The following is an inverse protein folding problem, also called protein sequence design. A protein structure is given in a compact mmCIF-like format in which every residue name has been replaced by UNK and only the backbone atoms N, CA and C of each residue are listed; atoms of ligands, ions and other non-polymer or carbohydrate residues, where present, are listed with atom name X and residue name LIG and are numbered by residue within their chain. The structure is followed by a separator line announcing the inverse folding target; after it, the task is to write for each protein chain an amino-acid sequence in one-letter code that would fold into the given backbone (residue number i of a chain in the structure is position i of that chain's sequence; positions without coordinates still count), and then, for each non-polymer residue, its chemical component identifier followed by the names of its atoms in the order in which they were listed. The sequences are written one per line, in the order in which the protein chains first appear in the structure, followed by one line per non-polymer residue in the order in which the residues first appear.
data_IF_290386567802
#
_entry.id   IF_290386567802
#
_cell.length_a   1.000
_cell.length_b   1.000
_cell.length_c   1.000
_cell.angle_alpha   90.00
_cell.angle_beta   90.00
_cell.angle_gamma   90.00
#
_symmetry.space_group_name_H-M   'P 1'
#
loop_
_entity.id
_entity.type
_entity.pdbx_description
1 polymer ?
#
# COMPACT_ATOMS: atom_id res chain seq x y z
N UNK A 1 -17.22 -7.81 -18.30
CA UNK A 1 -17.63 -8.42 -18.50
C UNK A 1 -17.72 -9.06 -17.59
N UNK A 2 -17.73 -9.62 -17.73
CA UNK A 2 -18.01 -10.30 -16.96
C UNK A 2 -17.49 -11.42 -17.04
N UNK A 3 -17.52 -11.66 -16.80
CA UNK A 3 -17.65 -12.76 -16.58
C UNK A 3 -17.87 -13.68 -17.03
N UNK A 4 -18.36 -14.21 -16.93
CA UNK A 4 -18.63 -14.88 -16.83
C UNK A 4 -18.68 -15.85 -16.85
N UNK A 5 -18.95 -16.02 -16.95
CA UNK A 5 -19.53 -16.91 -16.33
C UNK A 5 -20.04 -17.90 -17.38
N UNK A 6 -19.95 -18.38 -17.25
CA UNK A 6 -20.53 -19.19 -17.64
C UNK A 6 -20.67 -20.03 -16.96
N UNK A 7 -20.60 -20.74 -16.57
CA UNK A 7 -21.18 -21.04 -16.58
C UNK A 7 -21.54 -22.12 -15.68
N UNK A 8 -20.89 -22.43 -15.95
CA UNK A 8 -21.41 -22.43 -15.34
C UNK A 8 -20.84 -22.88 -14.20
N UNK A 9 -20.89 -22.94 -13.93
CA UNK A 9 -20.58 -22.60 -13.27
C UNK A 9 -19.88 -22.61 -12.91
N UNK A 10 -19.77 -21.92 -12.94
CA UNK A 10 -19.83 -21.41 -12.45
C UNK A 10 -19.73 -21.01 -11.54
N UNK A 11 -19.47 -21.15 -11.53
CA UNK A 11 -19.13 -20.97 -10.62
C UNK A 11 -19.15 -20.52 -10.28
N UNK A 12 -19.35 -21.23 -10.62
CA UNK A 12 -19.84 -20.15 -10.01
C UNK A 12 -18.79 -20.50 -8.48
N UNK A 13 -17.61 -20.13 -8.85
CA UNK A 13 -17.11 -19.59 -8.17
C UNK A 13 -17.11 -18.21 -7.95
N UNK A 14 -16.75 -17.76 -6.70
CA UNK A 14 -17.00 -16.22 -6.96
C UNK A 14 -15.12 -15.67 -7.27
N UNK A 15 -15.61 -15.00 -8.10
CA UNK A 15 -14.07 -14.04 -8.65
C UNK A 15 -14.03 -12.83 -8.05
N UNK A 16 -13.29 -12.62 -6.93
CA UNK A 16 -12.92 -11.06 -6.17
C UNK A 16 -12.20 -10.35 -7.26
N UNK A 17 -12.75 -9.37 -7.71
CA UNK A 17 -11.81 -7.93 -8.74
C UNK A 17 -11.50 -7.46 -7.86
N UNK A 18 -9.97 -6.94 -7.72
CA UNK A 18 -10.10 -5.76 -6.45
C UNK A 18 -9.79 -5.07 -7.70
N UNK A 19 -10.56 -3.78 -7.60
CA UNK A 19 -10.72 -2.70 -8.20
C UNK A 19 -9.59 -1.29 -7.78
N UNK A 20 -9.26 -1.65 -6.91
CA UNK A 20 -7.87 -0.31 -6.52
C UNK A 20 -7.34 -1.70 -6.00
N UNK A 21 -6.43 -2.34 -6.53
CA UNK A 21 -5.47 -3.14 -6.04
C UNK A 21 -3.91 -2.22 -5.13
N UNK A 22 -3.58 -2.64 -4.47
CA UNK A 22 -2.56 -1.97 -3.63
C UNK A 22 -1.66 -3.09 -3.50
N UNK A 23 -0.46 -2.81 -3.90
CA UNK A 23 0.91 -3.64 -4.25
C UNK A 23 1.66 -2.69 -3.16
N UNK A 24 2.73 -3.82 -2.93
CA UNK A 24 4.06 -3.43 -2.17
C UNK A 24 5.30 -3.40 -3.00
N UNK A 25 6.50 -2.40 -2.82
CA UNK A 25 7.59 -2.12 -3.30
C UNK A 25 8.19 -3.73 -3.11
N UNK A 26 9.09 -4.77 -3.72
CA UNK A 26 9.70 -5.81 -3.05
C UNK A 26 11.44 -4.92 -3.59
N UNK A 27 11.96 -5.61 -2.59
CA UNK A 27 13.35 -5.05 -2.16
C UNK A 27 14.19 -5.55 -3.22
N UNK A 28 15.66 -5.24 -3.36
CA UNK A 28 16.41 -6.18 -4.31
C UNK A 28 16.73 -7.82 -3.79
N UNK A 29 16.57 -7.92 -2.31
CA UNK A 29 16.52 -8.80 -1.62
C UNK A 29 15.29 -9.82 -1.70
N UNK A 30 14.22 -9.31 -2.79
CA UNK A 30 12.91 -10.17 -3.01
C UNK A 30 11.73 -10.20 -1.73
N UNK A 31 12.16 -8.75 -0.83
CA UNK A 31 11.59 -8.79 0.39
C UNK A 31 10.52 -7.64 0.09
N UNK A 32 9.22 -7.81 0.85
CA UNK A 32 8.17 -6.68 0.58
C UNK A 32 8.58 -5.45 1.71
N UNK A 33 9.05 -4.28 1.20
CA UNK A 33 9.26 -3.31 1.92
C UNK A 33 8.43 -2.79 2.99
N UNK A 34 6.62 -3.07 2.92
CA UNK A 34 6.29 -3.00 3.72
C UNK A 34 6.50 -3.61 4.98
N UNK A 35 6.48 -4.84 4.70
CA UNK A 35 6.86 -6.06 6.10
C UNK A 35 7.77 -5.90 6.67
N UNK A 36 8.97 -5.76 6.03
CA UNK A 36 10.29 -5.48 6.32
C UNK A 36 9.96 -4.38 7.54
N UNK A 37 9.80 -2.86 7.13
CA UNK A 37 9.20 -2.06 7.88
C UNK A 37 8.31 -1.91 9.17
N UNK A 38 7.54 -2.79 8.75
CA UNK A 38 6.42 -3.28 10.28
C UNK A 38 7.30 -4.09 11.48
N UNK A 39 8.17 -4.83 10.82
CA UNK A 39 8.63 -5.62 11.82
C UNK A 39 9.56 -4.73 12.66
N UNK A 40 10.83 -4.32 11.52
CA UNK A 40 11.88 -3.17 12.34
C UNK A 40 11.26 -2.33 13.46
N UNK A 41 10.14 -1.57 12.84
CA UNK A 41 9.71 -0.74 13.77
C UNK A 41 8.81 -1.70 15.29
N UNK A 42 8.64 -2.55 14.65
CA UNK A 42 8.13 -3.48 16.23
C UNK A 42 6.27 -3.37 15.80
N UNK A 43 6.07 -3.15 14.79
CA UNK A 43 4.58 -3.01 15.25
C UNK A 43 4.09 -3.87 15.51
N UNK A 44 2.92 -3.69 16.12
CA UNK A 44 2.08 -4.89 17.02
C UNK A 44 1.40 -4.99 16.01
N UNK A 45 0.47 -7.06 16.48
CA UNK A 45 0.55 -7.51 15.55
C UNK A 45 -1.22 -7.21 15.03
N UNK A 46 -1.79 -6.34 16.39
CA UNK A 46 -3.46 -6.05 16.26
C UNK A 46 -3.23 -4.45 15.08
N UNK A 47 -2.29 -3.47 15.30
CA UNK A 47 -2.22 -2.78 14.60
C UNK A 47 -1.30 -2.97 13.01
N UNK A 48 -1.07 -3.99 12.84
CA UNK A 48 -0.72 -4.56 11.38
C UNK A 48 -1.95 -4.91 10.89
N UNK A 49 -3.23 -5.70 11.56
CA UNK A 49 -4.32 -5.96 11.05
C UNK A 49 -4.98 -4.47 11.18
N UNK A 50 -5.27 -3.80 11.90
CA UNK A 50 -5.97 -2.65 11.34
C UNK A 50 -5.28 -1.91 10.14
N UNK A 51 -3.95 -1.67 9.52
CA UNK A 51 -3.83 -1.76 8.48
C UNK A 51 -4.23 -2.37 7.63
N UNK A 52 -4.16 -3.96 7.57
CA UNK A 52 -4.34 -4.93 6.76
C UNK A 52 -6.22 -4.28 6.11
N UNK A 53 -6.73 -4.11 7.26
CA UNK A 53 -8.27 -4.02 7.02
C UNK A 53 -8.56 -2.65 6.42
N UNK A 54 -7.94 -1.85 6.13
CA UNK A 54 -7.72 -0.62 5.84
C UNK A 54 -7.71 -0.69 4.40
N UNK A 55 -6.44 -1.51 4.36
CA UNK A 55 -6.03 -1.88 2.37
C UNK A 55 -7.31 -2.68 2.07
N UNK A 56 -7.61 -2.93 2.66
CA UNK A 56 -8.65 -4.52 1.97
C UNK A 56 -10.43 -3.66 1.49
N UNK A 57 -10.19 -2.84 2.78
CA UNK A 57 -11.52 -1.50 2.13
C UNK A 57 -11.12 -0.79 1.10
N UNK A 58 -9.80 -0.19 1.27
CA UNK A 58 -9.81 0.69 -0.04
C UNK A 58 -9.73 -0.56 -1.20
N UNK A 59 -9.51 -1.30 -1.53
CA UNK A 59 -9.27 -2.44 -2.79
C UNK A 59 -10.77 -2.46 -2.92
N UNK A 60 -11.71 -2.91 -2.16
CA UNK A 60 -12.90 -2.69 -2.52
C UNK A 60 -13.70 -1.70 -3.21
N UNK A 61 -13.21 -0.67 -2.69
CA UNK A 61 -14.06 1.07 -2.96
C UNK A 61 -13.38 2.16 -3.25
N UNK A 62 -11.95 2.23 -2.90
CA UNK A 62 -11.45 3.04 -3.71
C UNK A 62 -11.24 3.90 -2.40
N UNK A 63 -11.30 5.27 -3.21
CA UNK A 63 -11.43 6.35 -2.09
C UNK A 63 -12.56 6.99 -1.68
N UNK A 64 -13.78 6.37 -2.59
CA UNK A 64 -15.16 7.12 -1.77
C UNK A 64 -15.65 5.66 -1.08
N UNK A 65 -14.89 4.49 -0.66
CA UNK A 65 -15.34 3.66 0.55
C UNK A 65 -14.14 4.36 1.71
N UNK A 66 -12.89 4.82 1.04
CA UNK A 66 -11.85 5.21 2.20
C UNK A 66 -11.48 6.44 1.54
N UNK A 67 -12.17 7.84 2.23
CA UNK A 67 -11.86 8.56 2.03
C UNK A 67 -10.88 9.73 2.61
N UNK A 68 -9.77 9.85 1.85
CA UNK A 68 -8.72 10.38 3.10
C UNK A 68 -7.97 9.79 3.71
N UNK A 69 -8.02 7.93 2.94
CA UNK A 69 -7.00 7.09 3.48
C UNK A 69 -5.19 7.53 2.79
N UNK A 70 -5.74 7.38 1.14
CA UNK A 70 -4.36 8.36 0.67
C UNK A 70 -4.13 9.98 0.66
N UNK A 71 -3.07 10.59 0.86
CA UNK A 71 -3.77 12.13 0.93
C UNK A 71 -2.51 12.50 0.36
N UNK A 72 -2.04 14.09 -0.33
CA UNK A 72 -1.27 14.90 -0.77
C UNK A 72 -1.44 15.51 -1.92
N UNK A 73 -0.26 15.23 -2.92
CA UNK A 73 1.04 15.01 -3.04
C UNK A 73 1.72 15.23 -1.90
N UNK A 74 2.49 14.41 -1.30
CA UNK A 74 3.56 14.78 -0.42
C UNK A 74 5.35 15.64 -1.16
N UNK A 75 5.10 14.77 -2.15
CA UNK A 75 6.31 15.23 -2.99
C UNK A 75 5.94 14.88 -4.98
N UNK A 76 6.67 14.74 -5.65
CA UNK A 76 6.16 14.92 -7.02
C UNK A 76 5.70 13.12 -6.96
N UNK A 77 4.66 12.81 -7.34
CA UNK A 77 3.71 11.35 -7.68
C UNK A 77 3.92 10.90 -6.12
N UNK A 78 4.19 10.97 -4.62
CA UNK A 78 4.49 10.55 -3.87
C UNK A 78 3.47 11.28 -3.17
N UNK A 79 2.13 10.31 -2.60
CA UNK A 79 1.27 10.52 -1.06
C UNK A 79 1.48 9.65 -0.11
N UNK A 80 0.90 10.23 0.98
CA UNK A 80 1.09 9.14 1.87
C UNK A 80 -0.56 8.43 2.40
N UNK A 81 -0.12 7.83 3.11
CA UNK A 81 -1.26 6.61 3.14
C UNK A 81 -1.36 7.33 5.54
N UNK A 82 -2.59 7.24 5.41
CA UNK A 82 -2.70 7.75 6.79
C UNK A 82 -2.98 6.21 8.15
N UNK A 83 -2.47 5.97 8.66
CA UNK A 83 -3.17 4.57 9.77
C UNK A 83 -2.41 5.38 11.22
N UNK A 84 -3.81 5.18 12.07
CA UNK A 84 -3.64 5.75 13.31
C UNK A 84 -3.07 4.96 13.99
N UNK A 85 -2.59 5.10 15.31
CA UNK A 85 -2.55 4.19 16.36
C UNK A 85 -1.03 3.51 16.56
N UNK A 86 0.52 3.60 16.46
CA UNK A 86 1.36 3.65 16.01
C UNK A 86 2.17 3.94 17.66
N UNK A 87 2.15 3.09 18.71
CA UNK A 87 2.65 3.87 19.77
C UNK A 87 2.94 5.75 20.07
N UNK A 88 1.44 5.37 21.16
CA UNK A 88 1.49 7.02 21.97
C UNK A 88 1.42 7.92 20.28
N UNK A 89 1.54 9.25 20.21
CA UNK A 89 1.51 10.14 19.19
C UNK A 89 2.11 9.94 17.70
N UNK A 90 2.51 8.58 17.49
CA UNK A 90 3.31 8.04 16.06
C UNK A 90 2.10 7.40 15.59
N UNK A 91 2.26 8.06 14.04
CA UNK A 91 1.74 7.53 13.43
C UNK A 91 2.04 6.91 12.02
N UNK A 92 1.40 5.74 11.74
CA UNK A 92 2.15 5.38 10.20
C UNK A 92 1.61 5.85 9.19
N UNK A 93 2.61 6.34 8.21
CA UNK A 93 2.83 6.81 6.99
C UNK A 93 3.37 6.49 5.68
N UNK A 94 3.29 5.34 5.18
CA UNK A 94 3.13 4.73 4.16
C UNK A 94 3.82 5.58 3.17
N UNK A 95 4.58 5.76 2.45
CA UNK A 95 4.60 6.47 1.15
C UNK A 95 4.22 5.64 0.51
N UNK A 96 3.22 6.25 -0.60
CA UNK A 96 2.77 5.30 -1.58
C UNK A 96 3.14 6.25 -3.09
N UNK A 97 2.28 5.81 -4.44
CA UNK A 97 1.95 6.32 -5.63
C UNK A 97 0.72 5.69 -5.94
N UNK A 98 0.13 6.36 -7.28
CA UNK A 98 -0.80 5.95 -7.42
C UNK A 98 -0.06 5.46 -8.86
N UNK A 99 -0.42 4.14 -9.58
CA UNK A 99 0.06 3.66 -10.50
C UNK A 99 1.33 2.54 -9.58
N UNK A 100 2.46 2.60 -10.64
CA UNK A 100 2.62 3.49 -11.74
C UNK A 100 2.17 3.17 -13.15
N UNK A 101 1.26 2.29 -13.20
CA UNK A 101 0.78 1.75 -14.60
C UNK A 101 -0.42 1.78 -15.32
N UNK A 102 -1.49 1.72 -13.84
CA UNK A 102 -2.78 2.00 -13.93
C UNK A 102 -3.04 2.62 -13.51
N UNK A 103 -3.99 3.74 -13.62
CA UNK A 103 -4.71 5.13 -12.30
C UNK A 103 -5.24 4.90 -11.13
N UNK A 104 -5.81 3.20 -11.24
CA UNK A 104 -6.96 2.62 -10.17
C UNK A 104 -5.55 1.55 -9.29
N UNK A 105 -4.66 1.48 -9.26
CA UNK A 105 -3.40 0.85 -8.83
C UNK A 105 -2.57 1.41 -7.68
N UNK A 106 -2.31 1.32 -6.71
CA UNK A 106 -1.50 1.80 -5.42
C UNK A 106 -0.34 0.85 -5.44
N UNK A 107 0.76 1.67 -5.55
CA UNK A 107 1.65 0.53 -4.53
C UNK A 107 2.66 1.08 -3.55
N UNK A 108 2.97 0.93 -2.39
CA UNK A 108 3.69 1.45 -1.69
C UNK A 108 5.14 1.00 -1.30
N UNK A 109 5.78 2.00 -1.29
CA UNK A 109 6.73 2.24 -2.11
C UNK A 109 7.66 2.22 -0.93
N UNK A 110 7.94 2.86 0.48
CA UNK A 110 8.27 2.55 1.42
C UNK A 110 7.76 2.84 2.35
N UNK A 111 8.07 2.30 4.07
CA UNK A 111 7.33 2.76 5.00
C UNK A 111 7.90 4.34 5.88
N UNK A 112 7.46 4.98 6.46
CA UNK A 112 7.98 6.01 7.43
C UNK A 112 6.92 6.28 8.84
N UNK A 113 6.72 6.78 9.84
CA UNK A 113 6.35 7.31 10.70
C UNK A 113 6.29 9.12 10.81
N UNK A 114 4.66 9.21 11.34
CA UNK A 114 4.93 10.81 11.20
C UNK A 114 4.93 10.72 12.80
N UNK A 115 5.87 11.84 13.43
CA UNK A 115 5.80 12.54 14.67
C UNK A 115 5.72 14.02 15.08
N UNK A 116 4.65 14.50 15.90
CA UNK A 116 4.54 16.09 15.58
C UNK A 116 5.06 16.96 14.04
N UNK A 117 4.29 15.76 13.33
CA UNK A 117 4.14 16.53 12.05
C UNK A 117 4.87 16.76 11.42
N UNK A 118 6.15 15.66 11.69
CA UNK A 118 7.44 15.48 10.71
C UNK A 118 7.33 13.66 10.36
N UNK A 119 7.98 13.84 9.40
CA UNK A 119 8.06 12.15 8.65
C UNK A 119 9.32 11.79 9.35
N UNK A 120 9.44 10.87 9.32
CA UNK A 120 11.03 9.84 9.61
C UNK A 120 10.73 8.42 8.76
N UNK A 121 12.15 7.90 8.35
CA UNK A 121 13.13 9.00 8.27
C UNK A 121 12.95 10.09 7.08
N UNK A 122 13.41 11.17 7.47
CA UNK A 122 13.84 12.23 6.30
C UNK A 122 13.55 12.40 5.14
N UNK A 123 14.51 11.35 4.28
CA UNK A 123 14.57 11.01 3.19
C UNK A 123 13.30 9.93 2.82
N UNK A 124 12.42 10.10 3.24
CA UNK A 124 11.49 8.73 2.93
C UNK A 124 10.64 9.12 1.60
N UNK A 125 10.74 10.46 1.15
CA UNK A 125 9.77 10.91 0.08
C UNK A 125 10.57 10.64 -1.08
N UNK A 126 12.28 10.73 -0.75
CA UNK A 126 13.32 10.62 -1.81
C UNK A 126 13.28 9.37 -2.05
N UNK A 127 13.26 8.37 -1.03
CA UNK A 127 13.17 7.08 -1.59
C UNK A 127 11.98 6.44 -2.14
N UNK A 128 11.42 7.08 -1.50
CA UNK A 128 10.06 6.79 -2.35
C UNK A 128 9.93 6.99 -3.85
N UNK A 129 10.32 7.93 -4.15
CA UNK A 129 10.61 8.44 -5.78
C UNK A 129 11.25 7.32 -6.28
N UNK A 130 12.58 6.95 -5.53
CA UNK A 130 13.58 6.13 -6.30
C UNK A 130 13.13 4.64 -5.86
N UNK A 131 12.43 4.22 -5.57
CA UNK A 131 11.72 2.87 -5.56
C UNK A 131 10.76 2.67 -6.29
N UNK A 132 9.97 4.48 -6.93
CA UNK A 132 8.88 3.94 -7.96
C UNK A 132 9.97 3.98 -9.24
N UNK A 133 10.88 4.92 -9.64
CA UNK A 133 11.49 4.58 -11.06
C UNK A 133 12.01 2.99 -11.08
N UNK A 134 12.10 2.62 -9.90
CA UNK A 134 12.34 0.90 -9.82
C UNK A 134 11.67 0.08 -10.31
N UNK A 135 10.13 0.54 -9.93
CA UNK A 135 9.00 0.03 -10.33
C UNK A 135 8.69 0.34 -11.63
N UNK A 136 8.93 1.44 -12.27
CA UNK A 136 8.48 1.29 -13.31
C UNK A 136 9.79 1.00 -14.97
N UNK A 137 10.79 0.75 -13.98
CA UNK A 137 11.59 -0.02 -14.96
C UNK A 137 11.46 -1.67 -14.92
N UNK A 138 10.99 -2.17 -14.03
CA UNK A 138 11.07 -3.69 -13.31
C UNK A 138 9.59 -3.70 -12.67
N UNK A 139 8.75 -4.25 -13.35
CA UNK A 139 7.56 -4.25 -13.03
C UNK A 139 6.80 -5.77 -11.79
N UNK A 140 8.36 -6.19 -11.58
CA UNK A 140 8.12 -7.00 -10.74
C UNK A 140 8.78 -6.77 -9.61
N UNK A 141 9.47 -5.68 -9.55
CA UNK A 141 9.39 -5.15 -8.37
C UNK A 141 8.73 -4.61 -7.27
N UNK A 142 7.24 -5.18 -7.60
CA UNK A 142 6.03 -4.88 -6.76
C UNK A 142 5.21 -6.17 -6.41
N UNK A 143 4.54 -6.49 -5.75
CA UNK A 143 3.87 -7.66 -5.25
C UNK A 143 2.82 -7.27 -4.65
N UNK A 144 1.48 -8.10 -5.19
CA UNK A 144 0.29 -7.74 -4.66
C UNK A 144 0.18 -8.63 -3.33
N UNK A 145 0.54 -8.59 -2.04
CA UNK A 145 0.37 -9.76 -1.18
C UNK A 145 -0.01 -8.60 0.58
N UNK A 146 -0.55 -9.61 1.11
CA UNK A 146 -0.70 -9.27 1.82
C UNK A 146 0.23 -8.81 3.08
N UNK A 147 0.05 -7.92 3.99
CA UNK A 147 1.20 -7.42 5.00
C UNK A 147 0.99 -7.74 6.30
N UNK A 148 0.24 -8.61 6.91
CA UNK A 148 -0.26 -9.58 7.90
C UNK A 148 0.50 -10.99 7.93
N UNK A 149 0.59 -10.79 6.94
CA UNK A 149 0.80 -12.64 6.52
C UNK A 149 2.40 -12.89 7.09
#
# INVERSE_FOLDING_TARGET
MQPENRGGNNNARVIYFRRWPIYSFITQRGENIIREWLRRERVEKTQIAIFQAKIDLYERGGPDLSPGFIEGPVAKNIYKMKIKGHKGHMQLRPMVCYGPFLDTEVTMLTGAIEKDFKLRPKNCKIEAQENRKIVIGDRSRRRHERING
#
